data_IF_685691579085
#
_entry.id   IF_685691579085
#
_cell.length_a   1.000
_cell.length_b   1.000
_cell.length_c   1.000
_cell.angle_alpha   90.00
_cell.angle_beta   90.00
_cell.angle_gamma   90.00
#
_symmetry.space_group_name_H-M   'P 1'
#
loop_
_entity.id
_entity.type
_entity.pdbx_description
1 polymer ?
#
# COMPACT_ATOMS: atom_id res chain seq x y z
N UNK A 1 16.53 24.81 -43.74
CA UNK A 1 17.17 24.60 -42.71
C UNK A 1 16.42 24.77 -41.41
N UNK A 2 15.30 25.76 -41.26
CA UNK A 2 14.85 25.58 -39.86
C UNK A 2 13.23 24.26 -40.00
N UNK A 3 12.98 23.97 -41.28
CA UNK A 3 12.25 22.77 -41.47
C UNK A 3 12.25 21.52 -40.52
N UNK A 4 13.86 21.46 -40.88
CA UNK A 4 14.67 20.11 -40.44
C UNK A 4 14.97 19.89 -38.69
N UNK A 5 14.70 21.18 -38.12
CA UNK A 5 15.27 21.33 -37.05
C UNK A 5 13.66 21.61 -36.26
N UNK A 6 12.86 21.83 -36.62
CA UNK A 6 11.27 21.25 -36.15
C UNK A 6 11.06 20.20 -36.59
N UNK A 7 11.27 19.38 -37.31
CA UNK A 7 11.29 17.78 -37.34
C UNK A 7 12.25 17.26 -36.51
N UNK A 8 13.29 17.40 -36.29
CA UNK A 8 13.94 17.22 -34.67
C UNK A 8 13.36 17.02 -33.83
N UNK A 9 12.81 18.00 -33.58
CA UNK A 9 12.14 18.78 -32.14
C UNK A 9 11.14 17.75 -31.73
N UNK A 10 10.26 17.56 -33.13
CA UNK A 10 8.79 16.91 -33.28
C UNK A 10 9.43 15.78 -33.00
N UNK A 11 10.48 14.58 -33.42
CA UNK A 11 10.54 13.67 -33.22
C UNK A 11 11.34 13.45 -31.68
N UNK A 12 11.50 14.36 -30.74
CA UNK A 12 11.50 14.09 -29.55
C UNK A 12 10.47 14.00 -28.41
N UNK A 13 9.71 13.10 -28.06
CA UNK A 13 8.71 12.96 -27.17
C UNK A 13 9.32 13.07 -25.91
N UNK A 14 10.07 14.45 -25.77
CA UNK A 14 10.21 14.75 -24.05
C UNK A 14 8.91 14.87 -23.57
N UNK A 15 8.45 13.50 -23.41
CA UNK A 15 8.13 13.11 -21.85
C UNK A 15 7.95 14.45 -20.67
N UNK A 16 7.44 15.27 -20.15
CA UNK A 16 7.90 16.06 -19.48
C UNK A 16 8.27 15.40 -17.93
N UNK A 17 9.56 15.72 -17.21
CA UNK A 17 10.12 15.24 -16.23
C UNK A 17 9.16 14.76 -15.41
N UNK A 18 9.23 13.37 -15.12
CA UNK A 18 8.93 12.86 -13.69
C UNK A 18 8.93 13.62 -12.64
N UNK A 19 7.54 14.13 -11.71
CA UNK A 19 8.24 15.01 -10.18
C UNK A 19 8.40 13.77 -9.34
N UNK A 20 8.44 12.93 -9.75
CA UNK A 20 9.06 11.80 -8.43
C UNK A 20 8.78 10.58 -8.87
N UNK A 21 8.86 9.54 -7.14
CA UNK A 21 8.31 8.45 -7.74
C UNK A 21 7.69 7.45 -6.46
N UNK A 22 6.86 6.84 -6.76
CA UNK A 22 6.12 5.90 -5.96
C UNK A 22 6.05 4.44 -6.09
N UNK A 23 6.68 3.93 -5.15
CA UNK A 23 6.66 2.13 -4.69
C UNK A 23 5.45 2.37 -4.14
N UNK A 24 5.02 1.19 -4.64
CA UNK A 24 4.12 0.06 -3.91
C UNK A 24 4.62 -0.80 -3.77
N UNK A 25 4.92 -1.22 -2.54
CA UNK A 25 4.80 -2.47 -1.52
C UNK A 25 4.33 -3.35 -1.73
N UNK A 26 4.66 -4.56 -2.32
CA UNK A 26 3.20 -6.08 -2.47
C UNK A 26 3.91 -7.38 -1.22
N UNK A 27 2.95 -7.92 -0.60
CA UNK A 27 3.39 -9.31 0.18
C UNK A 27 2.45 -9.30 1.02
N UNK A 28 2.63 -10.90 1.86
CA UNK A 28 1.90 -11.67 2.65
C UNK A 28 2.51 -11.02 3.63
N UNK A 29 1.59 -10.47 5.10
CA UNK A 29 1.75 -10.49 6.67
C UNK A 29 3.60 -11.81 6.37
N UNK A 30 5.06 -10.77 7.40
CA UNK A 30 5.94 -11.75 7.34
C UNK A 30 6.83 -11.68 6.11
N UNK A 31 5.87 -11.54 4.85
CA UNK A 31 7.12 -11.75 3.69
C UNK A 31 8.42 -10.76 4.08
N UNK A 32 8.48 -9.79 4.76
CA UNK A 32 9.65 -8.88 4.73
C UNK A 32 8.93 -7.25 3.93
N UNK A 33 8.24 -7.31 3.97
CA UNK A 33 7.46 -5.59 3.30
C UNK A 33 8.37 -4.34 3.77
N UNK A 34 8.31 -4.28 5.19
CA UNK A 34 8.39 -3.60 6.48
C UNK A 34 9.87 -3.33 6.34
N UNK A 35 10.73 -4.32 5.94
CA UNK A 35 12.24 -4.74 6.05
C UNK A 35 12.52 -3.88 4.47
N UNK A 36 12.22 -4.19 3.90
CA UNK A 36 11.97 -3.56 2.25
C UNK A 36 11.68 -2.15 2.56
N UNK A 37 10.83 -1.48 3.13
CA UNK A 37 10.58 -0.15 3.11
C UNK A 37 11.43 0.85 4.20
N UNK A 38 12.02 -0.48 4.91
CA UNK A 38 13.15 0.15 5.90
C UNK A 38 14.29 0.70 5.31
N UNK A 39 15.02 -0.61 4.63
CA UNK A 39 16.12 -0.27 3.78
C UNK A 39 15.91 1.11 2.24
N UNK A 40 14.97 0.62 0.99
CA UNK A 40 14.65 1.79 0.67
C UNK A 40 14.69 2.92 1.49
N UNK A 41 13.80 3.24 2.78
CA UNK A 41 13.99 4.55 3.29
C UNK A 41 15.82 5.05 3.78
N UNK A 42 16.64 3.70 4.06
CA UNK A 42 18.10 3.89 4.43
C UNK A 42 18.66 4.53 3.01
N UNK A 43 18.36 3.64 1.85
CA UNK A 43 18.95 4.25 0.84
C UNK A 43 18.76 5.70 0.14
N UNK A 44 17.53 5.81 0.85
CA UNK A 44 16.85 7.26 0.43
C UNK A 44 16.44 8.08 1.16
N UNK A 45 17.02 8.72 1.58
CA UNK A 45 17.05 9.67 3.18
C UNK A 45 15.62 10.50 2.90
N UNK A 46 15.55 11.03 2.03
CA UNK A 46 14.43 11.96 1.70
C UNK A 46 13.01 11.12 1.49
N UNK A 47 13.09 9.50 1.21
CA UNK A 47 12.00 8.88 1.08
C UNK A 47 10.93 9.08 2.46
N UNK A 48 9.66 9.10 1.65
CA UNK A 48 8.17 8.71 2.57
C UNK A 48 7.93 7.39 2.57
N UNK A 49 7.94 6.99 4.12
CA UNK A 49 7.00 5.80 4.05
C UNK A 49 5.90 5.99 4.50
N UNK A 50 4.58 5.27 4.35
CA UNK A 50 3.29 5.41 4.53
C UNK A 50 2.72 3.93 4.83
N UNK A 51 1.95 3.87 5.80
CA UNK A 51 1.50 2.50 5.65
C UNK A 51 -0.32 2.62 6.06
N UNK A 52 -1.34 2.09 6.24
CA UNK A 52 -2.46 1.66 6.68
C UNK A 52 -2.36 1.33 8.13
N UNK A 53 -1.71 0.67 8.55
CA UNK A 53 -1.27 0.45 10.11
C UNK A 53 -1.40 1.13 10.73
N UNK A 54 -0.28 2.55 10.20
CA UNK A 54 0.20 3.76 11.22
C UNK A 54 -1.22 4.05 11.69
N UNK A 55 -2.30 4.03 11.39
CA UNK A 55 -3.48 4.91 11.62
C UNK A 55 -4.36 3.68 13.38
N UNK A 56 -3.49 2.56 13.01
CA UNK A 56 -3.78 1.66 14.46
C UNK A 56 -2.43 2.05 15.43
N UNK A 57 -1.83 2.80 14.82
CA UNK A 57 -0.73 3.07 16.43
C UNK A 57 -1.06 4.00 17.36
N UNK A 58 -1.52 3.44 18.90
CA UNK A 58 -1.55 4.68 19.38
C UNK A 58 -0.54 4.30 20.84
N UNK A 59 -0.03 5.42 21.18
CA UNK A 59 1.03 5.57 22.26
C UNK A 59 2.23 4.43 21.86
N UNK A 60 1.95 4.24 20.61
CA UNK A 60 3.26 3.31 20.55
C UNK A 60 2.94 1.53 20.35
N UNK A 61 1.76 1.47 20.55
CA UNK A 61 1.35 0.28 20.48
C UNK A 61 0.39 0.24 19.42
N UNK A 62 0.35 -1.08 18.73
CA UNK A 62 -0.53 -1.95 17.99
C UNK A 62 -1.84 -1.93 18.35
N UNK A 63 -3.56 -1.39 17.96
CA UNK A 63 -4.44 -1.57 18.28
C UNK A 63 -5.55 -1.54 16.97
N UNK A 64 -5.66 -2.76 16.43
CA UNK A 64 -6.39 -2.93 15.86
C UNK A 64 -8.30 -3.11 15.85
N UNK A 65 -8.32 -2.46 14.75
CA UNK A 65 -9.93 -2.08 14.91
C UNK A 65 -10.86 -2.13 13.28
N UNK A 66 -11.60 -3.53 13.20
CA UNK A 66 -12.14 -3.67 12.21
C UNK A 66 -12.54 -2.20 11.39
N UNK A 67 -13.51 -2.00 12.04
CA UNK A 67 -14.28 -1.17 11.75
C UNK A 67 -13.85 0.22 10.98
N UNK A 68 -13.01 0.86 11.49
CA UNK A 68 -12.22 1.46 11.49
C UNK A 68 -11.27 1.40 9.97
N UNK A 69 -11.14 0.10 9.58
CA UNK A 69 -10.24 -0.05 8.37
C UNK A 69 -10.56 0.57 7.02
N UNK A 70 -11.88 0.79 6.78
CA UNK A 70 -11.87 2.40 5.28
C UNK A 70 -11.66 3.37 5.64
N UNK A 71 -11.52 3.99 6.94
CA UNK A 71 -11.37 5.38 7.21
C UNK A 71 -9.68 5.52 7.52
N UNK A 72 -8.91 4.01 7.99
CA UNK A 72 -7.43 3.49 8.19
C UNK A 72 -6.78 4.00 6.30
N UNK A 73 -7.03 3.41 5.29
CA UNK A 73 -6.96 3.22 4.00
C UNK A 73 -7.94 4.78 3.62
N UNK A 74 -8.37 5.31 3.64
CA UNK A 74 -8.55 6.77 3.51
C UNK A 74 -8.11 7.68 3.42
N UNK A 75 -7.36 7.42 5.40
CA UNK A 75 -6.58 8.75 6.03
C UNK A 75 -5.07 8.46 5.33
N UNK A 76 -4.88 7.21 5.01
CA UNK A 76 -3.15 6.84 4.28
C UNK A 76 -3.21 7.12 2.64
N UNK A 77 -4.24 7.29 1.55
CA UNK A 77 -4.25 7.58 0.52
C UNK A 77 -4.40 9.32 0.85
N UNK A 78 -4.68 9.98 1.37
CA UNK A 78 -5.28 11.72 1.81
C UNK A 78 -3.20 12.08 2.27
N UNK A 79 -2.83 11.20 2.99
CA UNK A 79 -1.08 11.37 3.48
C UNK A 79 -0.42 11.19 2.06
N UNK A 80 -0.43 10.14 1.24
CA UNK A 80 0.03 10.23 -0.04
C UNK A 80 -0.35 11.35 -0.97
N UNK A 81 -1.40 11.63 -1.27
CA UNK A 81 -2.05 12.46 -2.05
C UNK A 81 -1.28 13.60 -1.45
N UNK A 82 -1.33 14.01 -0.38
CA UNK A 82 -0.17 15.44 0.05
C UNK A 82 1.16 15.31 -0.42
N UNK A 83 2.16 14.27 -0.11
CA UNK A 83 3.41 13.80 0.17
C UNK A 83 3.45 14.19 -1.60
N UNK A 84 2.86 13.97 -2.26
CA UNK A 84 2.98 13.51 -3.74
C UNK A 84 2.72 15.22 -4.13
N UNK A 85 1.66 16.08 -3.74
CA UNK A 85 1.67 17.57 -4.42
C UNK A 85 2.72 18.45 -3.40
N UNK A 86 3.25 18.05 -2.63
CA UNK A 86 4.54 18.49 -2.09
C UNK A 86 5.66 18.22 -2.40
N UNK A 87 5.54 17.38 -3.47
CA UNK A 87 7.02 16.92 -3.99
C UNK A 87 8.02 15.97 -3.62
N UNK A 88 7.53 15.03 -2.55
CA UNK A 88 8.35 14.16 -1.79
C UNK A 88 8.36 12.48 -2.74
N UNK A 89 9.72 12.76 -2.80
CA UNK A 89 10.03 11.62 -3.62
C UNK A 89 11.42 10.60 -3.24
N UNK A 90 11.07 9.21 -2.84
CA UNK A 90 10.34 8.32 -3.23
C UNK A 90 9.30 8.75 -2.23
N UNK A 91 8.03 8.01 -2.38
CA UNK A 91 7.32 7.84 -1.57
C UNK A 91 6.72 6.48 -1.56
N UNK A 92 6.70 5.63 -0.76
CA UNK A 92 7.02 4.31 -0.52
C UNK A 92 5.88 3.86 0.22
N UNK A 93 4.36 3.13 -0.52
CA UNK A 93 3.56 2.43 0.37
C UNK A 93 3.43 0.77 0.98
N UNK A 94 4.01 1.10 2.25
CA UNK A 94 4.06 -0.60 2.79
C UNK A 94 3.00 -1.12 3.55
N UNK A 95 2.28 -1.55 2.62
CA UNK A 95 0.92 -2.51 2.48
C UNK A 95 1.02 -3.42 1.87
N UNK A 96 0.23 -4.24 1.98
CA UNK A 96 0.11 -5.90 1.77
C UNK A 96 -0.06 -5.92 0.39
N UNK A 97 -1.12 -5.58 -0.52
CA UNK A 97 -1.69 -5.21 -1.92
C UNK A 97 -1.58 -6.52 -2.39
N UNK A 98 -2.53 -7.06 -1.82
CA UNK A 98 -2.46 -8.79 -2.39
C UNK A 98 -3.05 -8.91 -3.74
N UNK A 99 -4.49 -7.49 -4.15
CA UNK A 99 -5.41 -7.21 -5.05
C UNK A 99 -4.75 -6.13 -5.77
N UNK A 100 -5.11 -6.17 -7.35
CA UNK A 100 -4.77 -4.57 -8.19
C UNK A 100 -5.62 -3.55 -7.47
N UNK A 101 -6.58 -3.92 -6.83
CA UNK A 101 -7.67 -2.73 -6.69
C UNK A 101 -7.27 -1.99 -6.02
N UNK A 102 -6.58 -2.98 -4.92
CA UNK A 102 -6.28 -2.16 -3.34
C UNK A 102 -5.11 -0.83 -3.72
N UNK A 103 -4.47 -1.20 -4.32
CA UNK A 103 -3.07 0.01 -5.35
C UNK A 103 -3.84 0.80 -6.29
N UNK A 104 -4.93 0.66 -7.05
CA UNK A 104 -5.35 1.72 -8.18
C UNK A 104 -5.44 3.06 -7.81
N UNK A 105 -5.97 3.41 -6.10
CA UNK A 105 -6.05 4.67 -5.64
C UNK A 105 -4.79 5.73 -5.93
N UNK A 106 -3.59 4.94 -5.38
CA UNK A 106 -2.50 5.56 -5.63
C UNK A 106 -1.88 5.82 -6.97
N UNK A 107 -1.80 4.76 -7.81
CA UNK A 107 -1.67 4.35 -8.77
C UNK A 107 -2.56 5.53 -9.90
N UNK A 108 -3.94 6.46 -9.76
CA UNK A 108 -4.36 7.26 -9.90
C UNK A 108 -3.56 8.58 -10.01
N UNK A 109 -3.60 8.53 -8.16
CA UNK A 109 -2.33 9.72 -7.89
C UNK A 109 -1.24 10.49 -8.36
N UNK A 110 -0.81 9.04 -8.26
CA UNK A 110 0.81 9.44 -8.79
C UNK A 110 0.43 9.73 -10.85
N UNK A 111 -0.24 9.01 -11.49
CA UNK A 111 -0.69 9.77 -12.96
C UNK A 111 -1.36 11.17 -12.95
N UNK A 112 -1.86 11.34 -11.64
CA UNK A 112 -2.24 12.98 -11.67
C UNK A 112 -1.41 13.26 -11.57
N UNK A 113 -0.25 13.29 -10.36
CA UNK A 113 0.87 14.14 -10.32
C UNK A 113 2.16 14.02 -10.81
N UNK A 114 2.22 13.07 -12.43
CA UNK A 114 3.39 12.54 -12.79
C UNK A 114 5.06 11.81 -12.29
N UNK A 115 4.09 10.99 -11.11
CA UNK A 115 5.06 10.50 -10.41
C UNK A 115 5.26 8.92 -10.99
N UNK A 116 5.91 8.48 -11.33
CA UNK A 116 6.38 7.01 -12.23
C UNK A 116 5.85 5.85 -10.79
N UNK A 117 5.56 4.85 -11.19
CA UNK A 117 5.15 4.02 -10.15
C UNK A 117 5.71 2.40 -10.77
N UNK A 118 6.61 2.02 -9.28
CA UNK A 118 7.03 0.70 -9.62
C UNK A 118 6.17 -0.16 -8.25
N UNK A 119 6.01 -1.28 -8.78
CA UNK A 119 5.34 -2.00 -7.80
C UNK A 119 6.85 -3.57 -7.56
N UNK A 120 6.87 -3.56 -6.26
CA UNK A 120 7.90 -4.31 -5.71
C UNK A 120 7.19 -5.36 -4.31
N UNK A 121 8.02 -6.58 -4.63
CA UNK A 121 7.97 -7.26 -3.51
C UNK A 121 9.43 -7.44 -2.65
N UNK A 122 9.45 -8.42 -1.39
CA UNK A 122 10.64 -8.71 -0.84
C UNK A 122 11.00 -9.69 -1.68
N UNK A 123 12.30 -9.91 -1.87
CA UNK A 123 13.11 -11.04 -2.21
C UNK A 123 13.28 -11.86 -0.74
N UNK A 124 12.64 -12.33 -0.26
CA UNK A 124 12.94 -13.75 0.51
C UNK A 124 12.09 -14.98 -0.03
N UNK A 125 12.99 -15.76 0.45
CA UNK A 125 12.56 -17.21 0.25
C UNK A 125 11.25 -17.79 0.60
N UNK A 126 10.93 -17.26 1.62
CA UNK A 126 9.85 -17.26 2.27
C UNK A 126 8.67 -16.78 1.82
N UNK A 127 8.67 -16.09 1.38
CA UNK A 127 7.54 -15.03 0.65
C UNK A 127 6.28 -15.10 0.42
N UNK A 128 6.54 -16.45 0.16
CA UNK A 128 4.87 -17.56 0.07
C UNK A 128 4.79 -18.58 0.55
N UNK A 129 5.75 -18.69 2.07
CA UNK A 129 5.48 -19.98 2.83
C UNK A 129 4.79 -19.65 3.99
N UNK A 130 3.47 -20.07 3.89
CA UNK A 130 2.34 -19.68 5.02
C UNK A 130 3.20 -20.13 6.82
N UNK A 131 3.92 -21.13 6.80
CA UNK A 131 4.22 -21.50 8.18
C UNK A 131 5.53 -20.30 8.40
N UNK A 132 6.36 -20.23 7.51
CA UNK A 132 7.44 -19.08 8.31
C UNK A 132 6.49 -17.75 8.11
N UNK A 133 5.71 -17.60 7.03
CA UNK A 133 4.98 -16.57 7.31
C UNK A 133 4.09 -16.22 8.46
N UNK A 134 3.59 -17.03 9.34
CA UNK A 134 2.33 -17.09 10.20
C UNK A 134 3.86 -17.12 10.85
N UNK A 135 4.76 -17.60 11.65
CA UNK A 135 5.97 -17.21 12.47
C UNK A 135 6.60 -16.18 12.56
N UNK A 136 6.80 -15.56 11.35
CA UNK A 136 7.47 -14.44 11.18
C UNK A 136 6.28 -12.62 11.04
N UNK A 137 5.35 -12.77 11.31
CA UNK A 137 4.19 -11.89 11.16
C UNK A 137 4.07 -11.31 12.72
N UNK A 138 4.33 -9.98 12.45
CA UNK A 138 4.24 -8.90 13.90
C UNK A 138 2.42 -8.81 14.26
N UNK A 139 1.67 -8.68 13.74
CA UNK A 139 0.02 -8.23 13.36
C UNK A 139 -0.62 -9.80 13.65
N UNK A 140 0.21 -10.95 13.84
CA UNK A 140 -0.57 -11.60 14.95
C UNK A 140 -2.10 -11.97 13.80
N UNK A 141 -1.40 -12.43 12.50
CA UNK A 141 -2.73 -12.75 11.20
C UNK A 141 -2.51 -13.36 11.23
N UNK A 142 -3.96 -14.56 11.64
CA UNK A 142 -3.95 -16.05 11.47
C UNK A 142 -3.62 -17.08 10.48
N UNK A 143 -2.59 -17.94 10.54
CA UNK A 143 -2.78 -19.03 9.65
C UNK A 143 -3.56 -18.95 8.49
N UNK A 144 -4.42 -19.00 8.75
CA UNK A 144 -6.23 -19.49 7.77
C UNK A 144 -6.06 -18.84 7.10
N UNK A 145 -5.89 -17.26 7.88
CA UNK A 145 -6.26 -16.09 7.03
C UNK A 145 -4.78 -15.41 5.55
N UNK A 146 -4.15 -15.48 6.39
CA UNK A 146 -1.99 -16.11 5.62
C UNK A 146 -2.48 -17.17 4.48
N UNK A 147 -3.49 -18.04 4.43
CA UNK A 147 -3.57 -18.98 3.35
C UNK A 147 -3.97 -18.44 1.87
N UNK A 148 -5.02 -17.69 3.02
CA UNK A 148 -6.15 -17.35 1.80
C UNK A 148 -5.68 -16.02 1.16
N UNK A 149 -4.95 -15.20 1.49
CA UNK A 149 -4.80 -14.54 1.20
C UNK A 149 -3.38 -14.39 0.49
N UNK A 150 -2.65 -15.52 0.52
CA UNK A 150 -1.80 -16.08 -0.80
C UNK A 150 -2.55 -16.74 -1.67
N UNK A 151 -3.37 -17.62 -1.36
CA UNK A 151 -4.66 -17.61 -2.60
C UNK A 151 -5.12 -16.99 -3.60
N UNK A 152 -5.37 -15.90 -2.80
CA UNK A 152 -5.68 -14.55 -3.32
C UNK A 152 -4.87 -13.68 -4.18
N UNK A 153 -3.44 -13.98 -3.85
CA UNK A 153 -2.57 -13.00 -3.99
C UNK A 153 -2.13 -12.93 -5.84
N UNK A 154 -2.33 -11.32 -6.51
CA UNK A 154 -2.45 -11.51 -7.70
C UNK A 154 -1.03 -11.02 -7.85
N UNK A 155 -0.40 -12.18 -9.26
CA UNK A 155 0.76 -12.00 -9.89
C UNK A 155 0.99 -11.00 -10.58
N UNK A 156 2.24 -10.97 -11.30
CA UNK A 156 2.52 -10.43 -12.45
C UNK A 156 1.57 -8.88 -13.02
N UNK A 157 1.69 -8.49 -11.57
CA UNK A 157 0.99 -6.67 -11.67
C UNK A 157 1.55 -6.06 -12.45
N UNK A 158 0.58 -4.88 -13.55
CA UNK A 158 1.10 -3.76 -14.38
C UNK A 158 0.38 -2.74 -13.90
N UNK A 159 1.34 -1.73 -14.28
CA UNK A 159 0.24 -0.33 -14.28
C UNK A 159 -1.21 -0.06 -15.32
N UNK A 160 -1.09 -0.86 -15.82
CA UNK A 160 -2.31 -0.78 -16.90
C UNK A 160 -3.17 -2.30 -16.09
N UNK A 161 -2.72 -2.93 -15.83
CA UNK A 161 -3.94 -4.21 -14.39
C UNK A 161 -4.13 -3.32 -13.71
N UNK A 162 -3.90 -2.37 -12.84
CA UNK A 162 -4.14 -1.96 -11.52
C UNK A 162 -5.23 -0.63 -11.93
N UNK A 163 -5.10 -0.16 -13.07
CA UNK A 163 -5.67 0.95 -13.50
C UNK A 163 -7.09 0.41 -14.00
N UNK A 164 -7.32 -0.92 -14.92
CA UNK A 164 -8.34 -1.61 -15.16
C UNK A 164 -8.83 -2.16 -13.93
N UNK A 165 -8.34 -2.65 -12.84
CA UNK A 165 -9.00 -3.80 -11.83
C UNK A 165 -10.15 -2.80 -11.03
N UNK A 166 -11.01 -3.69 -10.05
CA UNK A 166 -12.20 -2.85 -9.91
C UNK A 166 -12.39 -3.75 -8.26
N UNK A 167 -13.02 -3.18 -7.45
CA UNK A 167 -13.15 -3.69 -5.87
C UNK A 167 -14.33 -4.39 -6.07
N UNK A 168 -14.61 -5.31 -5.77
CA UNK A 168 -15.81 -6.67 -5.91
C UNK A 168 -16.90 -5.59 -4.70
N UNK A 169 -18.13 -5.99 -6.00
CA UNK A 169 -19.11 -5.50 -5.09
C UNK A 169 -19.54 -6.46 -3.74
N UNK A 170 -20.47 -5.71 -3.23
CA UNK A 170 -20.55 -6.12 -1.60
C UNK A 170 -21.80 -7.19 -1.08
N UNK A 171 -22.15 -7.07 -2.40
CA UNK A 171 -23.52 -8.28 -2.96
C UNK A 171 -23.02 -9.90 -3.31
N UNK A 172 -22.41 -10.38 -3.65
CA UNK A 172 -21.54 -11.06 -4.01
C UNK A 172 -21.34 -12.21 -3.18
N UNK A 173 -21.83 -12.79 -2.11
CA UNK A 173 -21.48 -14.23 -1.59
C UNK A 173 -20.34 -14.37 -0.21
N UNK A 174 -21.02 -13.15 1.11
CA UNK A 174 -20.02 -14.24 2.08
C UNK A 174 -18.78 -13.52 2.34
N UNK A 175 -18.42 -12.16 1.78
CA UNK A 175 -17.44 -11.43 2.32
C UNK A 175 -17.16 -11.02 3.89
N UNK A 176 -17.25 -11.64 4.84
CA UNK A 176 -16.66 -11.51 6.30
C UNK A 176 -15.60 -10.91 6.30
N UNK A 177 -14.54 -10.31 5.25
CA UNK A 177 -13.32 -9.92 4.85
C UNK A 177 -13.00 -8.24 5.83
N UNK A 178 -13.20 -8.07 6.98
CA UNK A 178 -12.70 -6.95 6.85
C UNK A 178 -10.92 -6.86 6.98
N UNK A 179 -10.58 -6.13 6.06
CA UNK A 179 -9.39 -6.46 5.46
C UNK A 179 -8.51 -6.97 4.95
N UNK A 180 -7.63 -7.59 3.69
CA UNK A 180 -6.87 -8.37 3.69
C UNK A 180 -6.10 -8.79 4.22
N UNK A 181 -5.68 -8.01 5.48
CA UNK A 181 -4.32 -8.30 6.79
C UNK A 181 -5.15 -8.60 8.30
N UNK A 182 -6.28 -8.46 8.56
CA UNK A 182 -6.75 -8.37 9.69
C UNK A 182 -7.31 -9.27 10.71
N UNK A 183 -7.00 -10.01 11.52
CA UNK A 183 -8.01 -10.93 11.67
C UNK A 183 -8.71 -10.85 13.46
N UNK A 184 -10.00 -10.85 13.72
CA UNK A 184 -10.91 -10.42 15.04
C UNK A 184 -10.44 -11.75 15.65
N UNK A 185 -9.75 -11.43 17.01
CA UNK A 185 -10.66 -12.51 18.01
C UNK A 185 -11.25 -11.96 19.00
N UNK A 186 -12.09 -12.24 19.90
CA UNK A 186 -12.98 -12.09 20.32
C UNK A 186 -12.28 -11.95 21.88
N UNK A 187 -12.37 -10.61 22.28
CA UNK A 187 -12.21 -10.32 23.83
C UNK A 187 -12.99 -9.32 24.39
N UNK A 188 -14.08 -9.87 25.39
CA UNK A 188 -15.08 -9.18 25.71
C UNK A 188 -14.67 -7.36 26.23
N UNK A 189 -15.47 -6.47 25.26
CA UNK A 189 -15.09 -5.32 26.01
C UNK A 189 -15.91 -5.06 26.80
N UNK A 190 -15.84 -4.60 27.70
CA UNK A 190 -16.57 -3.35 28.90
C UNK A 190 -16.38 -2.13 28.03
N UNK A 191 -17.81 -1.40 28.44
CA UNK A 191 -18.35 -0.02 27.41
C UNK A 191 -17.50 0.38 28.59
N UNK A 192 -16.11 1.65 27.98
CA UNK A 192 -15.44 2.62 28.36
C UNK A 192 -15.78 3.63 27.23
N UNK A 193 -17.35 4.27 26.97
CA UNK A 193 -16.92 5.40 26.10
C UNK A 193 -15.84 6.65 26.46
N UNK A 194 -15.05 7.22 25.60
CA UNK A 194 -14.71 8.35 24.71
C UNK A 194 -13.84 8.70 23.94
N UNK A 195 -15.03 9.63 23.22
CA UNK A 195 -14.54 10.06 21.97
C UNK A 195 -13.37 10.77 22.28
N UNK A 196 -12.15 10.80 21.65
CA UNK A 196 -11.15 11.63 20.88
C UNK A 196 -10.29 11.31 19.74
N UNK A 197 -11.15 11.03 18.60
CA UNK A 197 -10.21 12.05 17.32
C UNK A 197 -10.40 13.11 16.65
N UNK A 198 -9.52 13.61 16.32
CA UNK A 198 -8.11 13.62 15.57
C UNK A 198 -7.28 14.70 16.10
N UNK A 199 -6.03 14.33 16.16
CA UNK A 199 -4.72 15.67 16.28
C UNK A 199 -3.49 14.90 16.54
N UNK A 200 -2.19 15.03 15.83
CA UNK A 200 -1.04 15.36 16.25
C UNK A 200 -0.03 15.56 15.22
N UNK A 201 0.24 16.98 15.05
CA UNK A 201 1.46 17.42 14.32
C UNK A 201 1.42 16.43 12.81
#
# INVERSE_FOLDING_TARGET
PEERLLRALAGLSLRAPRAGSLVLLRGLPGSGKSTLARQLKRDHPSAVVLSTDDFFIENGVYVFEPDFLEDAHKWNQKRARKAMKNGKSPIIIDNTNIHAWEMKPYVMMAQENRYEVTFQEPDTPWKFNVQELTRRNIHHVPREKIQRMKEQYEHNVTFHSVLRSEKPSRDEGSYSGASAAYGTSPHPIQPSAFLRRPGTA
#
